data_IF_607198223483
#
_entry.id   IF_607198223483
#
_cell.length_a   1.000
_cell.length_b   1.000
_cell.length_c   1.000
_cell.angle_alpha   90.00
_cell.angle_beta   90.00
_cell.angle_gamma   90.00
#
_symmetry.space_group_name_H-M   'P 1'
#
loop_
_entity.id
_entity.type
_entity.pdbx_description
1 polymer ?
#
# COMPACT_ATOMS: atom_id res chain seq x y z
N UNK A 1 63.96 -37.21 -5.30
CA UNK A 1 63.70 -36.81 -4.29
C UNK A 1 62.19 -36.16 -4.80
N UNK A 2 61.29 -36.87 -4.90
CA UNK A 2 59.98 -36.98 -3.38
C UNK A 2 59.52 -35.95 -3.38
N UNK A 3 58.09 -35.26 -3.92
CA UNK A 3 57.19 -36.39 -3.55
C UNK A 3 56.08 -35.31 -3.94
N UNK A 4 55.36 -36.00 -5.00
CA UNK A 4 53.72 -36.72 -5.55
C UNK A 4 53.06 -35.51 -4.22
N UNK A 5 51.73 -34.99 -4.29
CA UNK A 5 50.38 -34.98 -3.79
C UNK A 5 49.20 -34.59 -4.77
N UNK A 6 48.86 -35.71 -5.53
CA UNK A 6 47.53 -36.24 -6.16
C UNK A 6 46.33 -35.19 -5.26
N UNK A 7 45.05 -34.69 -5.16
CA UNK A 7 43.86 -34.64 -4.50
C UNK A 7 43.07 -34.36 -5.34
N UNK A 8 41.31 -35.29 -5.48
CA UNK A 8 40.50 -34.97 -6.73
C UNK A 8 39.96 -33.61 -6.34
N UNK A 9 38.89 -32.80 -7.85
CA UNK A 9 38.04 -34.03 -8.86
C UNK A 9 36.72 -33.68 -7.63
N UNK A 10 36.71 -32.68 -8.61
CA UNK A 10 34.98 -32.28 -8.23
C UNK A 10 34.35 -31.86 -10.18
N UNK A 11 34.62 -32.22 -10.96
CA UNK A 11 33.70 -32.16 -11.80
C UNK A 11 32.26 -31.88 -11.76
N UNK A 12 32.22 -30.53 -11.78
CA UNK A 12 30.33 -30.35 -11.57
C UNK A 12 29.94 -29.38 -13.24
N UNK A 13 29.02 -30.64 -13.68
CA UNK A 13 28.43 -30.61 -15.13
C UNK A 13 28.18 -29.27 -15.13
N UNK A 14 27.92 -28.85 -16.21
CA UNK A 14 26.91 -27.63 -17.18
C UNK A 14 24.93 -28.15 -16.52
N UNK A 15 24.75 -26.59 -16.34
CA UNK A 15 23.54 -26.91 -16.21
C UNK A 15 23.08 -25.32 -16.14
N UNK A 16 22.48 -25.05 -17.22
CA UNK A 16 22.21 -23.97 -17.88
C UNK A 16 21.29 -22.95 -16.57
N UNK A 17 21.16 -21.58 -16.68
CA UNK A 17 20.32 -20.71 -16.41
C UNK A 17 20.83 -19.53 -16.01
N UNK A 18 20.23 -18.46 -16.34
CA UNK A 18 20.75 -17.42 -16.46
C UNK A 18 20.43 -16.40 -14.89
N UNK A 19 21.55 -15.93 -14.23
CA UNK A 19 21.56 -14.47 -14.05
C UNK A 19 22.41 -13.78 -13.20
N UNK A 20 23.77 -13.15 -14.11
CA UNK A 20 24.77 -12.09 -13.94
C UNK A 20 23.88 -10.86 -14.09
N UNK A 21 23.90 -10.23 -12.99
CA UNK A 21 24.03 -8.94 -12.48
C UNK A 21 24.20 -8.85 -11.36
N UNK A 22 25.33 -8.73 -10.54
CA UNK A 22 25.78 -8.19 -9.20
C UNK A 22 25.16 -6.66 -8.84
N UNK A 23 24.57 -6.48 -7.85
CA UNK A 23 24.13 -5.31 -6.68
C UNK A 23 25.57 -5.09 -6.85
N UNK A 24 26.03 -3.43 -6.42
CA UNK A 24 27.16 -2.51 -6.55
C UNK A 24 26.82 -2.61 -4.87
N UNK A 25 28.37 -3.00 -4.20
CA UNK A 25 27.96 -2.16 -2.60
C UNK A 25 28.41 -1.08 -2.76
N UNK A 26 27.52 0.26 -2.91
CA UNK A 26 27.76 1.77 -2.52
C UNK A 26 26.94 2.79 -2.44
N UNK A 27 26.29 3.19 -1.94
CA UNK A 27 25.79 4.88 -1.27
C UNK A 27 24.26 5.16 -1.44
N UNK A 28 23.03 5.20 -1.40
CA UNK A 28 22.90 6.42 -0.72
C UNK A 28 22.72 7.03 0.41
N UNK A 29 22.85 8.03 1.09
CA UNK A 29 22.55 9.05 2.23
C UNK A 29 22.19 10.43 1.54
N UNK A 30 20.87 10.55 2.24
CA UNK A 30 20.42 11.70 1.84
C UNK A 30 19.11 11.77 2.28
N UNK A 31 18.33 11.90 3.75
CA UNK A 31 17.40 12.54 3.70
C UNK A 31 15.78 11.09 4.01
N UNK A 32 14.87 11.52 4.53
CA UNK A 32 14.21 11.01 5.15
C UNK A 32 13.22 9.61 4.88
N UNK A 33 13.22 8.76 4.65
CA UNK A 33 12.45 7.34 4.31
C UNK A 33 12.05 7.17 2.80
N UNK A 34 13.39 6.80 2.51
CA UNK A 34 13.99 6.29 1.27
C UNK A 34 13.53 5.17 1.77
N UNK A 35 12.24 4.93 1.26
CA UNK A 35 12.17 3.02 0.95
C UNK A 35 13.36 2.39 0.19
N UNK A 36 14.35 1.53 0.84
CA UNK A 36 15.46 1.13 -0.07
C UNK A 36 15.16 0.89 -1.35
N UNK A 37 16.59 1.31 -1.97
CA UNK A 37 16.94 0.53 -3.16
C UNK A 37 16.58 -0.97 -3.59
N UNK A 38 15.91 -1.44 -4.21
CA UNK A 38 15.04 -2.58 -4.56
C UNK A 38 14.31 -3.31 -3.70
N UNK A 39 13.39 -2.32 -2.29
CA UNK A 39 12.16 -3.13 -1.52
C UNK A 39 11.05 -2.96 -2.42
N UNK A 40 11.08 -3.90 -3.39
CA UNK A 40 9.84 -4.29 -4.07
C UNK A 40 8.74 -4.43 -3.00
N UNK A 41 7.69 -3.62 -2.85
CA UNK A 41 6.54 -3.44 -2.40
C UNK A 41 5.71 -4.67 -2.65
N UNK A 42 5.54 -5.54 -1.55
CA UNK A 42 4.70 -6.99 -1.98
C UNK A 42 3.50 -6.58 -1.99
N UNK A 43 2.96 -6.85 -2.99
CA UNK A 43 1.61 -6.27 -3.12
C UNK A 43 0.62 -7.41 -2.16
N UNK A 44 -0.66 -6.61 -1.79
CA UNK A 44 -0.93 -7.18 -0.55
C UNK A 44 -2.37 -8.23 -1.37
N UNK A 45 -2.65 -9.28 -1.30
CA UNK A 45 -3.57 -9.95 -2.08
C UNK A 45 -4.89 -9.60 -1.40
N UNK A 46 -6.13 -9.98 -1.73
CA UNK A 46 -7.27 -10.00 -1.46
C UNK A 46 -7.37 -10.50 0.11
N UNK A 47 -8.30 -9.51 0.76
CA UNK A 47 -8.39 -9.37 1.78
C UNK A 47 -10.17 -10.14 2.45
N UNK A 48 -10.23 -10.68 3.29
CA UNK A 48 -12.06 -10.64 3.64
C UNK A 48 -12.48 -9.10 4.00
N UNK A 49 -13.88 -8.59 3.15
CA UNK A 49 -14.23 -7.70 3.76
C UNK A 49 -14.24 -7.02 4.82
N UNK A 50 -14.14 -5.57 5.58
CA UNK A 50 -14.20 -5.22 6.53
C UNK A 50 -15.46 -5.09 6.80
N UNK A 51 -16.58 -6.08 6.48
CA UNK A 51 -17.96 -5.82 7.31
C UNK A 51 -18.70 -5.20 5.76
N UNK A 52 -20.47 -4.93 5.84
CA UNK A 52 -21.38 -4.83 4.91
C UNK A 52 -20.78 -2.95 3.93
N UNK A 53 -20.38 -2.40 4.78
CA UNK A 53 -20.32 -0.99 4.85
C UNK A 53 -21.87 -0.13 4.72
N UNK A 54 -22.14 -0.27 5.93
CA UNK A 54 -23.50 0.81 6.09
C UNK A 54 -23.40 2.09 6.02
N UNK A 55 -22.17 2.87 5.44
CA UNK A 55 -21.99 4.13 5.42
C UNK A 55 -22.14 4.92 4.12
N UNK A 56 -22.21 5.53 3.62
CA UNK A 56 -22.29 6.80 2.48
C UNK A 56 -21.07 6.03 1.65
N UNK A 57 -20.98 5.65 0.44
CA UNK A 57 -20.28 5.23 -0.13
C UNK A 57 -19.76 6.55 -0.84
N UNK A 58 -18.43 7.20 -1.23
CA UNK A 58 -17.58 8.52 -1.72
C UNK A 58 -17.86 9.76 -0.69
N UNK A 59 -18.44 9.49 0.43
CA UNK A 59 -18.69 10.67 0.72
C UNK A 59 -17.48 11.21 2.08
N UNK A 60 -17.44 12.64 1.69
CA UNK A 60 -16.05 12.40 3.27
C UNK A 60 -16.13 11.68 4.76
N UNK A 61 -15.50 10.94 5.28
CA UNK A 61 -15.83 10.33 6.40
C UNK A 61 -16.08 11.47 7.51
N UNK A 62 -14.54 12.17 7.73
CA UNK A 62 -14.03 12.96 8.58
C UNK A 62 -14.59 14.09 8.63
N UNK A 63 -14.97 15.04 7.32
CA UNK A 63 -15.23 16.33 7.68
C UNK A 63 -16.54 16.57 7.36
N UNK A 64 -17.43 15.10 6.34
CA UNK A 64 -18.66 15.90 6.57
C UNK A 64 -19.75 15.67 8.29
N UNK A 65 -18.70 15.48 9.31
CA UNK A 65 -19.12 15.71 10.42
C UNK A 65 -19.71 14.42 11.35
N UNK A 66 -19.53 13.15 10.80
CA UNK A 66 -19.66 11.61 10.95
C UNK A 66 -18.75 11.33 12.16
N UNK A 67 -17.07 11.68 11.60
CA UNK A 67 -16.40 10.56 12.19
C UNK A 67 -15.48 11.63 12.83
N UNK A 68 -15.68 12.70 12.23
CA UNK A 68 -13.87 13.95 12.83
C UNK A 68 -14.31 13.80 14.68
N UNK A 69 -15.34 14.49 15.14
CA UNK A 69 -15.74 14.73 16.30
C UNK A 69 -16.82 14.53 16.80
N UNK A 70 -17.97 14.31 16.27
CA UNK A 70 -19.46 14.30 16.61
C UNK A 70 -20.02 12.99 15.61
N UNK A 71 -21.04 12.19 15.83
CA UNK A 71 -21.83 11.51 14.77
C UNK A 71 -21.76 10.35 15.04
N UNK A 72 -20.81 9.42 16.03
CA UNK A 72 -19.82 8.13 15.37
C UNK A 72 -18.09 8.09 16.54
N UNK A 73 -17.53 6.85 16.55
CA UNK A 73 -16.58 6.59 16.78
C UNK A 73 -15.60 7.66 15.80
N UNK A 74 -14.43 7.86 16.25
CA UNK A 74 -13.51 9.00 15.98
C UNK A 74 -12.98 8.08 15.24
N UNK A 75 -12.69 8.04 13.48
CA UNK A 75 -11.65 8.30 12.75
C UNK A 75 -10.49 8.57 12.63
N UNK A 76 -9.51 8.23 12.22
CA UNK A 76 -8.02 8.62 11.77
C UNK A 76 -7.79 8.90 10.58
N UNK A 77 -8.14 7.75 9.53
CA UNK A 77 -8.17 7.27 8.33
C UNK A 77 -9.13 6.99 7.71
N UNK A 78 -9.70 7.08 6.67
CA UNK A 78 -10.89 6.64 6.00
C UNK A 78 -10.96 7.10 4.62
N UNK A 79 -11.57 6.32 3.81
CA UNK A 79 -12.67 7.17 2.35
C UNK A 79 -12.68 5.60 1.67
N UNK A 80 -12.91 5.57 0.60
CA UNK A 80 -13.69 4.72 -0.62
C UNK A 80 -12.66 4.57 -1.95
N UNK A 81 -12.63 3.32 -2.00
CA UNK A 81 -11.96 2.47 -2.98
C UNK A 81 -12.57 2.12 -4.52
N UNK A 82 -12.56 2.18 -5.61
CA UNK A 82 -13.07 1.89 -6.54
C UNK A 82 -12.29 1.65 -7.91
N UNK A 83 -12.74 0.76 -8.63
CA UNK A 83 -12.36 0.27 -10.17
C UNK A 83 -12.50 1.41 -11.24
N UNK A 84 -11.25 1.58 -11.79
CA UNK A 84 -11.62 2.65 -12.83
C UNK A 84 -12.44 1.99 -14.46
N UNK A 85 -11.41 0.65 -14.19
CA UNK A 85 -12.21 -0.35 -15.40
C UNK A 85 -13.21 -0.55 -15.20
N UNK A 86 -14.23 -1.06 -14.17
CA UNK A 86 -15.37 -1.27 -14.03
C UNK A 86 -16.09 -0.19 -13.57
N UNK A 87 -16.43 1.20 -14.40
CA UNK A 87 -16.80 2.29 -14.36
C UNK A 87 -17.22 3.09 -12.90
N UNK A 88 -15.76 2.98 -12.18
CA UNK A 88 -16.40 3.32 -11.06
C UNK A 88 -17.19 2.96 -9.82
N UNK A 89 -16.93 1.23 -9.64
CA UNK A 89 -17.85 0.74 -9.09
C UNK A 89 -16.55 0.82 -7.92
N UNK A 90 -17.27 0.06 -6.51
CA UNK A 90 -16.73 -0.13 -5.91
C UNK A 90 -15.31 -2.01 -5.65
N UNK A 91 -14.35 -1.27 -5.04
CA UNK A 91 -13.34 -2.38 -4.55
C UNK A 91 -13.20 -2.97 -2.90
N UNK A 92 -14.34 -3.99 -3.10
CA UNK A 92 -13.86 -4.86 -1.50
C UNK A 92 -13.03 -5.74 -1.27
N UNK A 93 -12.63 -5.90 -0.23
CA UNK A 93 -11.39 -6.50 -0.30
C UNK A 93 -10.36 -6.37 -0.60
N UNK A 94 -10.10 -5.04 -0.91
CA UNK A 94 -8.48 -4.19 -1.55
C UNK A 94 -8.12 -3.64 0.30
N UNK A 95 -6.28 -3.96 0.89
CA UNK A 95 -6.12 -3.67 1.46
C UNK A 95 -4.94 -2.09 1.17
N UNK A 96 -5.95 -0.81 2.22
CA UNK A 96 -5.11 0.11 2.09
C UNK A 96 -3.91 -0.07 3.16
N UNK A 97 -2.96 0.12 2.61
CA UNK A 97 -1.46 0.36 3.32
C UNK A 97 -1.07 1.75 3.81
N UNK A 98 -0.94 2.31 4.84
CA UNK A 98 -1.04 3.85 5.20
C UNK A 98 0.26 3.54 6.28
N UNK A 99 1.13 4.15 5.55
CA UNK A 99 3.02 4.53 6.51
C UNK A 99 2.59 6.29 6.44
N UNK A 100 2.91 6.17 8.38
CA UNK A 100 3.03 7.98 8.42
C UNK A 100 4.13 8.15 8.69
N UNK A 101 4.11 9.28 9.39
CA UNK A 101 5.47 10.23 9.34
C UNK A 101 6.75 9.60 9.84
N UNK A 102 6.25 8.85 11.11
CA UNK A 102 6.72 7.92 11.93
C UNK A 102 7.31 6.71 11.92
N UNK A 103 6.47 6.78 10.78
CA UNK A 103 7.53 4.76 10.00
C UNK A 103 6.54 3.71 10.14
N UNK A 104 5.52 4.35 11.01
CA UNK A 104 4.50 3.08 11.45
C UNK A 104 3.17 3.01 10.18
N UNK A 105 3.39 1.43 10.55
CA UNK A 105 2.48 0.85 9.42
C UNK A 105 0.96 0.96 10.30
N UNK A 106 -0.65 1.47 8.51
CA UNK A 106 -1.65 0.50 9.22
C UNK A 106 -2.11 -0.15 8.35
N UNK A 107 -2.65 -0.90 8.05
CA UNK A 107 -3.77 -2.07 7.36
C UNK A 107 -4.33 -2.16 7.81
N UNK A 108 -5.61 -1.38 6.38
CA UNK A 108 -6.65 -1.09 6.34
C UNK A 108 -7.72 -1.86 5.41
N UNK A 109 -8.41 -3.04 5.62
CA UNK A 109 -9.36 -3.82 4.76
C UNK A 109 -10.36 -3.24 4.15
N UNK A 110 -11.05 -2.82 2.87
CA UNK A 110 -11.81 -2.46 2.47
C UNK A 110 -13.12 -2.56 2.72
N UNK A 111 -14.53 -2.19 3.18
CA UNK A 111 -15.45 -3.12 3.61
C UNK A 111 -16.07 -3.44 2.11
N UNK A 112 -17.72 -4.29 1.94
CA UNK A 112 -18.10 -4.78 0.80
C UNK A 112 -18.92 -3.88 0.25
N UNK A 113 -18.62 -2.11 0.43
CA UNK A 113 -19.11 -1.12 -0.48
C UNK A 113 -17.58 0.20 -0.88
N UNK A 114 -16.48 -0.87 -0.40
CA UNK A 114 -15.27 -0.56 -0.73
C UNK A 114 -14.77 0.64 0.16
N UNK A 115 -15.41 0.88 1.27
CA UNK A 115 -14.88 2.09 2.14
C UNK A 115 -14.04 1.46 3.08
N UNK A 116 -13.04 2.37 3.46
CA UNK A 116 -12.18 1.91 4.45
C UNK A 116 -11.78 2.84 5.49
N UNK A 117 -11.87 2.35 7.05
CA UNK A 117 -11.63 3.27 7.89
C UNK A 117 -10.98 2.67 8.98
N UNK A 118 -10.10 3.62 10.38
CA UNK A 118 -9.39 2.95 10.84
C UNK A 118 -9.20 4.22 12.10
N UNK A 119 -9.41 3.90 13.65
CA UNK A 119 -9.56 4.96 14.29
C UNK A 119 -7.70 4.81 15.18
N UNK A 120 -7.54 4.26 14.57
CA UNK A 120 -5.38 3.99 14.78
C UNK A 120 -4.44 5.13 14.26
N UNK A 121 -4.01 5.75 16.46
CA UNK A 121 -3.39 7.03 15.36
C UNK A 121 -2.23 6.98 14.49
N UNK A 122 -2.21 8.06 13.77
CA UNK A 122 -1.22 8.40 12.90
C UNK A 122 -0.65 9.63 12.83
N UNK A 123 0.83 9.72 12.98
CA UNK A 123 1.31 11.30 12.25
C UNK A 123 1.68 11.18 10.52
N UNK A 124 0.88 12.51 10.43
CA UNK A 124 1.19 12.77 8.67
C UNK A 124 2.62 13.22 8.93
N UNK A 125 3.46 13.20 7.67
CA UNK A 125 2.49 12.84 6.47
C UNK A 125 2.44 11.77 6.23
N UNK A 126 1.40 11.04 5.84
CA UNK A 126 1.11 10.22 5.40
C UNK A 126 1.69 9.67 3.52
N UNK A 127 1.92 8.19 3.74
CA UNK A 127 2.06 7.22 2.62
C UNK A 127 1.20 6.47 2.57
N UNK A 128 0.44 6.60 1.36
CA UNK A 128 -0.81 5.63 1.24
C UNK A 128 -0.46 5.21 -0.31
N UNK A 129 -1.30 3.97 -0.03
CA UNK A 129 -1.32 2.81 -0.82
C UNK A 129 -2.26 1.58 -1.00
N UNK A 130 -2.93 1.29 -2.29
CA UNK A 130 -4.15 0.86 -2.54
C UNK A 130 -3.79 -0.84 -2.92
N UNK A 131 -4.43 -1.99 -2.32
CA UNK A 131 -3.31 -3.16 -3.23
C UNK A 131 -4.59 -3.92 -3.16
N UNK A 132 -4.55 -5.22 -4.26
CA UNK A 132 -5.35 -6.15 -4.20
C UNK A 132 -4.57 -6.68 -5.15
N UNK A 133 -4.00 -7.48 -5.18
CA UNK A 133 -2.97 -8.47 -6.29
C UNK A 133 -3.96 -9.05 -7.34
N UNK A 134 -3.34 -8.81 -8.24
CA UNK A 134 -2.38 -7.95 -8.64
C UNK A 134 -1.92 -6.72 -8.96
N UNK A 135 -2.69 -5.86 -8.60
CA UNK A 135 -3.23 -4.22 -8.64
C UNK A 135 -2.70 -3.98 -7.45
N UNK A 136 -1.84 -2.81 -7.21
CA UNK A 136 -0.92 -2.38 -6.70
C UNK A 136 -1.16 -0.48 -6.79
N UNK A 137 -1.65 0.40 -6.06
CA UNK A 137 -1.11 1.83 -6.40
C UNK A 137 -0.90 2.49 -5.15
N UNK A 138 0.03 3.21 -5.58
CA UNK A 138 0.49 4.25 -4.29
C UNK A 138 0.21 5.70 -5.04
N UNK A 139 -0.34 6.14 -3.48
CA UNK A 139 -0.32 7.85 -3.97
C UNK A 139 0.55 8.32 -4.44
N UNK A 140 0.80 9.76 -5.25
CA UNK A 140 1.49 10.05 -5.87
C UNK A 140 2.14 11.24 -4.77
N UNK A 141 1.53 11.84 -4.43
CA UNK A 141 1.37 12.97 -3.03
C UNK A 141 1.20 12.55 -1.69
N UNK A 142 2.08 13.05 -0.45
CA UNK A 142 1.99 12.42 0.41
C UNK A 142 0.86 13.27 1.17
N UNK A 143 -0.16 12.54 1.84
CA UNK A 143 -1.25 13.25 2.76
C UNK A 143 -0.91 14.05 3.47
N UNK A 144 -1.78 15.08 4.43
CA UNK A 144 -1.23 15.88 5.82
C UNK A 144 -2.39 15.40 6.53
N UNK A 145 -3.76 14.76 6.19
CA UNK A 145 -4.81 14.29 7.11
C UNK A 145 -5.07 12.74 5.98
N UNK A 146 -5.79 12.25 7.10
CA UNK A 146 -6.08 10.82 7.08
C UNK A 146 -7.96 10.94 6.22
N UNK A 147 -8.28 11.97 5.81
CA UNK A 147 -9.98 12.02 4.97
C UNK A 147 -9.66 12.10 3.74
N UNK A 148 -9.22 10.59 3.23
CA UNK A 148 -8.94 10.65 1.70
C UNK A 148 -10.50 10.55 0.86
N UNK A 149 -11.37 11.10 1.30
CA UNK A 149 -12.36 11.54 0.46
C UNK A 149 -13.00 12.86 0.46
N UNK A 150 -12.24 13.71 1.16
CA UNK A 150 -12.11 15.34 1.36
C UNK A 150 -11.42 15.90 0.82
N UNK A 151 -12.03 16.96 0.35
CA UNK A 151 -10.95 18.31 -0.30
C UNK A 151 -9.98 18.07 -1.18
N UNK A 152 -10.01 18.95 -2.60
CA UNK A 152 -9.22 18.75 -3.85
C UNK A 152 -8.20 17.57 -4.39
N UNK A 153 -7.91 16.72 -3.52
CA UNK A 153 -7.25 15.35 -4.02
C UNK A 153 -8.25 14.11 -4.32
N UNK A 154 -8.82 13.56 -3.36
CA UNK A 154 -10.17 13.17 -3.65
C UNK A 154 -11.87 13.10 -3.46
N UNK A 155 -12.64 13.14 -4.31
CA UNK A 155 -13.63 13.68 -3.79
C UNK A 155 -14.86 12.73 -4.52
N UNK A 156 -16.30 12.23 -4.23
CA UNK A 156 -16.73 11.56 -4.87
C UNK A 156 -17.25 11.77 -6.84
N UNK A 157 -16.99 12.99 -6.68
CA UNK A 157 -17.76 13.33 -8.18
C UNK A 157 -16.48 13.46 -9.02
N UNK A 158 -15.20 14.34 -8.66
CA UNK A 158 -14.25 14.79 -9.90
C UNK A 158 -12.53 14.05 -9.57
N UNK A 159 -12.45 13.35 -8.50
CA UNK A 159 -11.00 12.46 -8.79
C UNK A 159 -11.47 11.37 -7.54
N UNK A 160 -11.44 9.89 -7.81
CA UNK A 160 -11.81 8.92 -7.03
C UNK A 160 -10.44 8.26 -6.66
N UNK A 161 -10.26 7.37 -5.49
CA UNK A 161 -9.06 6.43 -4.99
C UNK A 161 -9.24 5.13 -6.27
N UNK A 162 -8.12 5.10 -7.07
CA UNK A 162 -8.81 4.06 -8.17
C UNK A 162 -7.72 2.93 -7.72
N UNK A 163 -8.10 1.48 -8.12
CA UNK A 163 -7.93 0.26 -8.55
C UNK A 163 -7.82 0.27 -9.51
N UNK A 164 -7.02 -0.82 -10.27
CA UNK A 164 -7.65 -1.51 -11.96
C UNK A 164 -8.07 -2.81 -11.16
N UNK A 165 -9.42 -3.36 -11.91
CA UNK A 165 -9.17 -4.98 -11.86
C UNK A 165 -9.15 -5.01 -13.18
#
# INVERSE_FOLDING_TARGET
MSSRGLFAGVLCTVALAWCALGCDPGSINDGPLTLDDGGTFICVPETAPAGDGHHNEGQACLTSGCHRNSGGPAFTVAGTVYDIKKNGLTVPGATIVVIDGDGKEVRIPTAQNGNFWTSEPVSPPLYVRASQCPNDRRMVSLSQDGDCNAGQCHSAAEDRIFLYE
#
